data_IF_868509217535
#
_entry.id   IF_868509217535
#
_cell.length_a   1.000
_cell.length_b   1.000
_cell.length_c   1.000
_cell.angle_alpha   90.00
_cell.angle_beta   90.00
_cell.angle_gamma   90.00
#
_symmetry.space_group_name_H-M   'P 1'
#
loop_
_entity.id
_entity.type
_entity.pdbx_description
1 polymer ?
#
# COMPACT_ATOMS: atom_id res chain seq x y z
N UNK A 1 0.63 -17.69 1.61
CA UNK A 1 -0.80 -17.72 0.79
C UNK A 1 -0.04 -17.91 -0.44
N UNK A 2 -0.62 -18.21 -1.37
CA UNK A 2 0.26 -17.96 -3.08
C UNK A 2 0.39 -16.52 -3.56
N UNK A 3 1.40 -16.09 -4.57
CA UNK A 3 1.64 -15.33 -4.71
C UNK A 3 0.80 -14.03 -5.28
N UNK A 4 -0.23 -15.04 -6.35
CA UNK A 4 -1.14 -14.45 -7.29
C UNK A 4 -2.51 -13.77 -6.11
N UNK A 5 -2.65 -14.64 -4.92
CA UNK A 5 -3.87 -14.30 -3.96
C UNK A 5 -3.22 -12.73 -3.55
N UNK A 6 -1.94 -12.87 -3.09
CA UNK A 6 -1.12 -11.65 -2.15
C UNK A 6 -1.44 -10.50 -3.30
N UNK A 7 -1.14 -10.65 -4.69
CA UNK A 7 -1.12 -9.24 -5.52
C UNK A 7 -2.98 -9.25 -6.03
N UNK A 8 -3.92 -10.04 -6.03
CA UNK A 8 -5.07 -9.81 -5.99
C UNK A 8 -5.70 -8.73 -5.21
N UNK A 9 -5.07 -8.94 -3.57
CA UNK A 9 -5.85 -8.49 -2.89
C UNK A 9 -5.38 -7.33 -2.74
N UNK A 10 -3.85 -6.86 -2.88
CA UNK A 10 -3.09 -5.74 -3.18
C UNK A 10 -3.68 -4.75 -4.49
N UNK A 11 -4.08 -5.68 -5.19
CA UNK A 11 -4.95 -4.57 -6.07
C UNK A 11 -5.98 -3.87 -5.61
N UNK A 12 -6.87 -5.50 -5.29
CA UNK A 12 -7.96 -4.10 -4.09
C UNK A 12 -8.13 -3.53 -3.34
N UNK A 13 -7.01 -3.60 -2.67
CA UNK A 13 -6.67 -2.59 -1.80
C UNK A 13 -6.67 -1.45 -2.26
N UNK A 14 -5.68 -1.44 -3.39
CA UNK A 14 -5.40 -0.15 -3.86
C UNK A 14 -6.35 0.77 -4.98
N UNK A 15 -7.52 0.22 -4.88
CA UNK A 15 -8.23 0.03 -6.40
C UNK A 15 -9.71 0.76 -4.81
N UNK A 16 -9.72 0.10 -3.50
CA UNK A 16 -10.70 0.92 -2.61
C UNK A 16 -9.86 2.12 -2.17
N UNK A 17 -8.47 2.07 -1.97
CA UNK A 17 -8.14 3.13 -1.69
C UNK A 17 -8.32 4.25 -2.45
N UNK A 18 -8.26 4.57 -3.89
CA UNK A 18 -8.12 5.46 -5.13
C UNK A 18 -9.96 5.93 -5.27
N UNK A 19 -10.42 5.08 -4.43
CA UNK A 19 -11.78 5.25 -5.06
C UNK A 19 -12.35 6.37 -3.46
N UNK A 20 -11.80 6.07 -2.55
CA UNK A 20 -11.98 6.82 -1.17
C UNK A 20 -11.10 8.02 -0.52
N UNK A 21 -10.35 8.10 -1.37
CA UNK A 21 -9.14 8.90 -1.28
C UNK A 21 -8.89 9.96 -2.64
N UNK A 22 -9.47 11.20 -2.76
CA UNK A 22 -9.76 11.80 -4.10
C UNK A 22 -8.48 12.38 -4.33
N UNK A 23 -7.19 12.54 -3.57
CA UNK A 23 -5.96 12.85 -4.24
C UNK A 23 -5.31 11.39 -3.96
N UNK A 24 -5.75 10.56 -4.46
CA UNK A 24 -4.63 9.38 -5.31
C UNK A 24 -5.57 8.97 -6.45
N UNK A 25 -5.17 8.78 -7.59
CA UNK A 25 -5.54 8.06 -8.89
C UNK A 25 -4.80 7.55 -9.58
N UNK A 26 -5.42 6.93 -10.04
CA UNK A 26 -4.28 5.18 -11.05
C UNK A 26 -4.56 5.59 -12.28
N UNK A 27 -4.18 6.41 -13.39
CA UNK A 27 -4.47 6.78 -14.90
C UNK A 27 -4.27 5.31 -15.75
N UNK A 28 -5.04 5.19 -16.37
CA UNK A 28 -5.25 4.42 -17.59
C UNK A 28 -6.67 2.85 -17.14
N UNK A 29 -6.54 1.75 -17.29
CA UNK A 29 -7.34 0.62 -17.72
C UNK A 29 -6.70 -0.27 -16.51
N UNK A 30 -7.61 -1.40 -15.84
CA UNK A 30 -7.35 -1.99 -15.03
C UNK A 30 -6.29 -2.69 -14.73
N UNK A 31 -5.25 -2.65 -15.61
CA UNK A 31 -4.09 -3.71 -15.90
C UNK A 31 -3.47 -2.32 -15.23
N UNK A 32 -3.38 -0.99 -15.19
CA UNK A 32 -3.19 -0.15 -14.11
C UNK A 32 -2.68 -0.37 -12.79
N UNK A 33 -3.75 -1.03 -12.00
CA UNK A 33 -4.40 -0.88 -10.62
C UNK A 33 -2.99 -2.15 -10.87
N UNK A 34 -3.17 -3.39 -11.63
CA UNK A 34 -2.22 -4.14 -11.30
C UNK A 34 -0.92 -4.17 -11.13
N UNK A 35 -0.34 -3.29 -11.73
CA UNK A 35 0.85 -2.80 -12.37
C UNK A 35 1.53 -1.71 -10.94
N UNK A 36 0.35 -0.64 -10.82
CA UNK A 36 0.90 -0.43 -9.92
C UNK A 36 0.75 -0.61 -8.03
N UNK A 37 -0.24 -1.71 -8.29
CA UNK A 37 -0.17 -2.59 -6.58
C UNK A 37 1.05 -3.63 -6.97
N UNK A 38 1.27 -4.46 -7.88
CA UNK A 38 2.84 -5.23 -8.30
C UNK A 38 4.16 -4.45 -7.55
N UNK A 39 4.30 -2.60 -8.19
CA UNK A 39 5.11 -2.18 -7.95
C UNK A 39 5.32 -1.99 -6.82
N UNK A 40 4.34 -1.53 -6.09
CA UNK A 40 4.05 -0.52 -4.70
C UNK A 40 4.35 -2.05 -3.65
N UNK A 41 4.33 -3.56 -4.24
CA UNK A 41 4.29 -4.05 -3.46
C UNK A 41 5.70 -4.69 -3.50
N UNK A 42 6.27 -4.22 -4.75
CA UNK A 42 8.05 -4.56 -4.44
C UNK A 42 8.75 -3.31 -4.26
N UNK A 43 8.64 -2.50 -4.48
CA UNK A 43 8.84 -1.10 -3.60
C UNK A 43 9.16 -1.43 -2.22
N UNK A 44 7.49 -1.44 -1.69
CA UNK A 44 7.54 -1.62 -0.35
C UNK A 44 8.22 -2.65 0.56
N UNK A 45 7.82 -3.75 -0.27
CA UNK A 45 8.75 -5.25 0.32
C UNK A 45 10.48 -5.18 0.60
N UNK A 46 10.81 -4.31 0.15
CA UNK A 46 12.59 -4.38 0.01
C UNK A 46 12.61 -2.86 0.50
N UNK A 47 12.33 -1.74 0.06
CA UNK A 47 12.81 -0.46 0.37
C UNK A 47 11.88 -0.09 1.74
N UNK A 48 11.01 -0.49 1.68
CA UNK A 48 9.84 -0.34 2.63
C UNK A 48 10.46 -0.86 4.08
N UNK A 49 10.51 -2.10 3.60
CA UNK A 49 11.25 -3.03 4.87
C UNK A 49 13.00 -2.71 5.52
N UNK A 50 13.81 -2.07 4.40
CA UNK A 50 14.88 -1.73 4.99
C UNK A 50 14.61 -0.69 5.67
N UNK A 51 14.08 0.46 5.28
CA UNK A 51 13.65 1.54 6.02
C UNK A 51 12.97 1.45 7.25
N UNK A 52 12.00 0.46 7.65
CA UNK A 52 11.13 0.04 8.97
C UNK A 52 12.48 -0.54 9.96
N UNK A 53 13.01 -1.41 9.34
CA UNK A 53 14.48 -1.75 10.30
C UNK A 53 15.15 -0.44 10.52
N UNK A 54 15.36 0.88 9.75
CA UNK A 54 16.60 1.68 10.18
C UNK A 54 15.87 2.41 11.16
N UNK A 55 14.47 2.61 10.87
CA UNK A 55 13.21 2.97 11.85
C UNK A 55 12.67 2.72 12.87
N UNK A 56 13.32 1.51 13.14
CA UNK A 56 12.60 0.21 14.15
C UNK A 56 12.28 1.31 15.73
N UNK A 57 13.25 2.11 16.07
CA UNK A 57 13.41 2.54 17.36
C UNK A 57 12.14 3.54 17.18
N UNK A 58 12.05 4.53 16.08
CA UNK A 58 11.23 5.69 16.02
C UNK A 58 9.50 5.00 15.89
N UNK A 59 9.33 3.56 15.40
CA UNK A 59 8.12 3.18 15.29
C UNK A 59 7.85 2.86 16.48
N UNK A 60 8.53 2.05 17.34
CA UNK A 60 8.13 1.83 18.75
C UNK A 60 8.00 2.70 19.53
N UNK A 61 8.83 3.92 19.78
CA UNK A 61 8.74 5.26 20.33
C UNK A 61 7.09 6.27 19.46
N UNK A 62 6.45 5.50 18.62
CA UNK A 62 4.88 6.39 18.19
C UNK A 62 3.74 4.84 18.08
N UNK A 63 4.74 3.73 18.69
CA UNK A 63 3.39 2.53 19.09
C UNK A 63 2.92 1.99 17.87
N UNK A 64 4.15 2.24 16.70
CA UNK A 64 3.59 1.65 15.37
C UNK A 64 3.12 2.39 14.49
N UNK A 65 2.27 3.94 14.77
CA UNK A 65 1.96 4.85 14.25
C UNK A 65 3.44 5.73 13.35
N UNK A 66 4.19 5.63 13.28
CA UNK A 66 5.36 6.10 11.93
C UNK A 66 5.14 5.14 10.84
N UNK A 67 4.99 3.82 11.16
CA UNK A 67 4.76 2.57 10.00
C UNK A 67 3.99 3.12 9.12
N UNK A 68 2.96 3.86 9.26
CA UNK A 68 1.97 4.26 8.10
C UNK A 68 2.67 5.78 7.49
N UNK A 69 3.52 6.37 8.23
CA UNK A 69 4.32 7.67 7.73
C UNK A 69 5.39 6.77 6.60
N UNK A 70 5.98 5.27 6.85
CA UNK A 70 6.78 4.86 5.75
C UNK A 70 5.73 4.05 4.44
N UNK A 71 4.68 3.89 5.12
CA UNK A 71 4.04 3.01 4.16
C UNK A 71 3.35 4.30 3.01
N UNK A 72 2.90 5.27 3.40
CA UNK A 72 2.96 6.83 2.87
C UNK A 72 4.15 7.58 1.79
N UNK A 73 5.21 7.26 2.64
CA UNK A 73 6.29 7.72 1.79
C UNK A 73 6.18 6.42 0.88
N UNK A 74 6.38 5.34 0.87
CA UNK A 74 6.66 4.12 -0.09
C UNK A 74 5.92 4.40 -1.38
N UNK A 75 4.28 4.69 -0.88
CA UNK A 75 3.05 5.11 -1.61
C UNK A 75 3.13 6.49 -2.99
N UNK A 76 3.86 7.38 -2.24
CA UNK A 76 4.65 8.41 -2.72
C UNK A 76 5.82 8.47 -3.75
N UNK A 77 6.73 7.13 -3.52
CA UNK A 77 8.06 6.84 -4.07
C UNK A 77 7.23 5.76 -5.71
N UNK A 78 6.76 4.79 -5.21
CA UNK A 78 5.82 4.14 -6.30
C UNK A 78 4.89 5.34 -7.48
N UNK A 79 4.39 6.10 -6.69
CA UNK A 79 3.77 7.10 -7.83
C UNK A 79 4.81 7.71 -9.02
N UNK A 80 6.08 8.52 -8.09
CA UNK A 80 7.38 8.98 -8.69
C UNK A 80 7.90 8.12 -9.47
N UNK A 81 7.49 6.59 -9.37
CA UNK A 81 8.35 5.51 -10.50
C UNK A 81 7.35 5.13 -11.08
N UNK A 82 5.95 5.63 -11.59
CA UNK A 82 5.13 5.00 -12.13
C UNK A 82 4.41 6.47 -12.81
N UNK A 83 3.98 6.26 -14.24
CA UNK A 83 3.61 6.88 -14.89
C UNK A 83 1.59 6.61 -14.71
N UNK A 84 1.37 5.66 -14.01
CA UNK A 84 0.33 5.53 -14.23
C UNK A 84 -0.41 5.31 -12.67
N UNK A 85 0.42 5.69 -11.27
CA UNK A 85 -0.04 6.47 -10.49
C UNK A 85 0.24 7.61 -9.90
N UNK A 86 -0.88 8.46 -10.02
CA UNK A 86 -0.93 9.78 -9.47
C UNK A 86 -1.10 10.59 -7.70
N UNK A 87 -0.56 10.85 -7.01
CA UNK A 87 -0.82 11.27 -5.39
C UNK A 87 -0.16 12.96 -5.17
N UNK A 88 -1.40 13.70 -5.14
CA UNK A 88 -1.60 15.13 -4.71
C UNK A 88 -0.27 15.42 -3.86
N UNK A 89 -0.67 14.87 -2.96
CA UNK A 89 -0.20 15.47 -1.08
C UNK A 89 -0.18 13.97 -0.43
N UNK A 90 1.24 14.47 0.21
CA UNK A 90 1.53 13.61 1.45
C UNK A 90 0.54 13.18 2.52
N UNK A 91 -0.41 13.85 2.54
CA UNK A 91 -1.93 13.78 3.26
C UNK A 91 -2.65 12.50 2.80
N UNK A 92 -2.81 12.65 1.15
CA UNK A 92 -3.26 11.84 0.96
C UNK A 92 -2.44 10.20 0.68
N UNK A 93 -1.56 10.32 0.39
CA UNK A 93 -0.70 9.17 0.44
C UNK A 93 -0.73 8.71 1.87
N UNK A 94 -1.12 9.11 3.34
CA UNK A 94 -1.42 8.70 4.38
C UNK A 94 -2.37 8.02 4.40
N UNK A 95 -3.30 8.73 4.23
CA UNK A 95 -4.97 8.17 3.67
C UNK A 95 -5.10 6.92 3.24
N UNK A 96 -4.37 6.94 1.74
CA UNK A 96 -4.62 5.89 1.00
C UNK A 96 -3.58 4.31 1.71
N UNK A 97 -2.32 4.96 2.12
CA UNK A 97 -1.57 4.15 2.92
C UNK A 97 -2.08 2.89 3.89
N UNK A 98 -3.27 3.97 4.96
CA UNK A 98 -4.31 3.64 5.85
C UNK A 98 -4.75 2.97 5.25
N UNK A 99 -5.67 3.20 4.23
CA UNK A 99 -7.06 2.35 3.84
C UNK A 99 -6.18 1.07 3.09
N UNK A 100 -5.09 0.96 2.69
CA UNK A 100 -4.57 0.04 2.02
C UNK A 100 -3.95 -1.41 3.23
N UNK A 101 -3.78 -0.78 4.08
CA UNK A 101 -2.96 -1.62 5.49
C UNK A 101 -4.59 -2.13 5.49
N UNK A 102 -5.54 -1.39 6.07
CA UNK A 102 -6.74 -1.69 6.71
C UNK A 102 -7.52 -2.89 5.70
N UNK A 103 -7.80 -2.94 4.47
CA UNK A 103 -8.43 -3.39 3.59
C UNK A 103 -7.45 -4.80 2.85
N UNK A 104 -6.38 -4.41 3.34
CA UNK A 104 -5.31 -5.68 2.60
C UNK A 104 -5.83 -6.82 4.42
N UNK A 105 -4.95 -6.08 5.55
CA UNK A 105 -5.58 -6.56 6.82
C UNK A 105 -6.78 -7.53 6.91
N UNK A 106 -7.98 -7.27 6.37
CA UNK A 106 -9.40 -7.66 6.59
C UNK A 106 -9.86 -8.53 5.81
N UNK A 107 -9.08 -8.19 4.30
CA UNK A 107 -9.18 -9.62 3.67
C UNK A 107 -8.16 -10.57 3.64
N UNK A 108 -7.21 -10.37 4.48
CA UNK A 108 -6.46 -11.48 4.64
C UNK A 108 -6.93 -12.79 5.72
N UNK A 109 -7.86 -12.00 6.63
CA UNK A 109 -8.37 -12.50 7.90
C UNK A 109 -9.28 -13.40 7.43
N UNK A 110 -10.06 -12.67 6.36
CA UNK A 110 -11.32 -13.49 5.89
C UNK A 110 -10.93 -14.88 4.86
N UNK A 111 -9.88 -14.53 4.19
CA UNK A 111 -9.45 -15.71 3.51
C UNK A 111 -8.74 -16.46 4.58
N UNK A 112 -7.82 -16.66 5.62
CA UNK A 112 -7.52 -17.18 6.86
C UNK A 112 -8.32 -17.86 7.28
N UNK A 113 -9.92 -17.51 7.74
CA UNK A 113 -10.99 -17.97 8.27
C UNK A 113 -11.22 -19.39 7.54
N UNK A 114 -11.69 -19.11 6.04
CA UNK A 114 -12.14 -20.24 5.72
C UNK A 114 -11.29 -21.90 4.92
N UNK A 115 -9.90 -21.37 5.54
CA UNK A 115 -8.81 -22.32 5.37
C UNK A 115 -8.96 -23.16 6.85
N UNK A 116 -9.54 -22.71 7.69
CA UNK A 116 -9.39 -23.08 9.18
C UNK A 116 -10.48 -24.07 9.85
#
# INVERSE_FOLDING_TARGET
MNLIVRLLVGALAFWAATSLVSGVSVNGTAWSYLWVALLFGVINGIIGSIIKLLTLPAILLSLGLFAFVINAAMLMLTARWSSALDVTDFWSALAASLIISVVTTIINRAIKSQRS
#
